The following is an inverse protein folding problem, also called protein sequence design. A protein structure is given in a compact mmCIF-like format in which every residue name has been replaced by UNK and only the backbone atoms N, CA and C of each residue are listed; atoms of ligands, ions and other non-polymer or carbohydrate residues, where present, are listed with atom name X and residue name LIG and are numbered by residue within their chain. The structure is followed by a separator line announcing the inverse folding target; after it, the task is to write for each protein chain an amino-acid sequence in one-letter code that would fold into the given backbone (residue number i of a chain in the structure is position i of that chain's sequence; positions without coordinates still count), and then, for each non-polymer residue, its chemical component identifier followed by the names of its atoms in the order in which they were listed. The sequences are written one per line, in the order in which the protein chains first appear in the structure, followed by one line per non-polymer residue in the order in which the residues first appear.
data_IF_911555344306
#
_entry.id   IF_911555344306
#
_cell.length_a   1.000
_cell.length_b   1.000
_cell.length_c   1.000
_cell.angle_alpha   90.00
_cell.angle_beta   90.00
_cell.angle_gamma   90.00
#
_symmetry.space_group_name_H-M   'P 1'
#
loop_
_entity.id
_entity.type
_entity.pdbx_description
1 polymer ?
#
# COMPACT_ATOMS: atom_id res chain seq x y z
N UNK A 1 -2.29 5.17 65.66
CA UNK A 1 -1.65 6.03 64.61
C UNK A 1 -1.49 4.78 63.79
N UNK A 2 -1.14 3.43 63.98
CA UNK A 2 -1.12 2.42 62.57
C UNK A 2 -2.55 2.75 61.34
N UNK A 3 -3.48 2.83 61.89
CA UNK A 3 -4.55 2.78 61.39
C UNK A 3 -4.69 3.31 59.95
N UNK A 4 -4.14 4.82 60.21
CA UNK A 4 -4.10 5.44 58.81
C UNK A 4 -3.37 4.50 57.92
N UNK A 5 -1.98 4.03 58.41
CA UNK A 5 -0.50 4.30 57.57
C UNK A 5 -1.48 2.69 56.42
N UNK A 6 -2.03 1.84 57.62
CA UNK A 6 -2.62 1.40 56.59
C UNK A 6 -3.59 1.11 55.28
N UNK A 7 -4.38 2.20 55.90
CA UNK A 7 -5.49 2.57 54.68
C UNK A 7 -4.69 3.45 53.63
N UNK A 8 -3.65 4.32 53.80
CA UNK A 8 -2.81 4.57 52.56
C UNK A 8 -2.36 3.36 52.14
N UNK A 9 -1.41 2.61 52.48
CA UNK A 9 -0.70 1.49 52.26
C UNK A 9 -2.30 0.86 51.42
N UNK A 10 -2.86 0.53 51.63
CA UNK A 10 -3.93 0.01 51.02
C UNK A 10 -4.54 0.48 49.86
N UNK A 11 -4.55 1.97 49.92
CA UNK A 11 -4.97 2.41 48.37
C UNK A 11 -4.09 2.76 47.61
N UNK A 12 -2.69 2.71 47.78
CA UNK A 12 -1.33 3.04 47.17
C UNK A 12 -1.79 1.85 46.20
N UNK A 13 -2.08 0.53 46.68
CA UNK A 13 -1.81 -1.06 46.24
C UNK A 13 -3.17 -0.74 45.21
N UNK A 14 -3.88 -0.51 45.32
CA UNK A 14 -5.49 -0.82 44.71
C UNK A 14 -5.21 0.33 43.27
N UNK A 15 -5.08 1.87 43.82
CA UNK A 15 -4.48 2.26 42.69
C UNK A 15 -3.38 1.54 41.84
N UNK A 16 -2.38 1.59 42.17
CA UNK A 16 -1.20 0.55 41.01
C UNK A 16 -2.04 -0.58 40.48
N UNK A 17 -2.95 -1.36 41.15
CA UNK A 17 -3.48 -2.09 40.35
C UNK A 17 -4.37 -2.19 39.22
N UNK A 18 -5.43 -1.15 39.82
CA UNK A 18 -6.00 -0.83 38.80
C UNK A 18 -5.25 0.34 37.05
N UNK A 19 -4.38 0.99 37.90
CA UNK A 19 -3.12 1.66 36.82
C UNK A 19 -2.61 -0.10 35.71
N UNK A 20 -2.21 -0.80 36.86
CA UNK A 20 -1.58 -2.03 35.78
C UNK A 20 -2.83 -2.89 35.11
N UNK A 21 -3.73 -2.93 35.29
CA UNK A 21 -4.98 -3.58 34.16
C UNK A 21 -5.47 -2.84 33.50
N UNK A 22 -5.43 -1.30 33.15
CA UNK A 22 -5.37 -0.82 32.40
C UNK A 22 -4.79 0.13 31.40
N UNK A 23 -3.70 -1.18 31.11
CA UNK A 23 -3.02 -1.24 29.77
C UNK A 23 -4.14 -1.46 28.79
N UNK A 24 -4.32 -0.24 28.24
CA UNK A 24 -5.48 -0.31 26.76
C UNK A 24 -5.02 -1.56 25.39
N UNK A 25 -5.52 -2.26 25.54
CA UNK A 25 -5.47 -2.71 24.53
C UNK A 25 -5.40 -1.93 23.27
N UNK A 26 -3.70 -1.17 22.86
CA UNK A 26 -3.62 -0.62 21.52
C UNK A 26 -4.07 -1.94 20.74
N UNK A 27 -5.30 -0.89 19.93
CA UNK A 27 -5.87 -1.98 19.02
C UNK A 27 -4.45 -2.51 17.82
N UNK A 28 -4.70 -3.97 17.69
CA UNK A 28 -3.24 -4.30 16.72
C UNK A 28 -4.03 -3.77 15.81
N UNK A 29 -3.01 -2.11 14.73
CA UNK A 29 -4.08 -2.03 13.68
C UNK A 29 -4.31 -2.73 12.56
N UNK A 30 -5.41 -3.15 11.92
CA UNK A 30 -5.64 -4.24 11.25
C UNK A 30 -4.67 -4.35 10.39
N UNK A 31 -4.04 -5.47 10.30
CA UNK A 31 -2.85 -5.57 9.22
C UNK A 31 -3.74 -5.53 8.05
N UNK A 32 -3.31 -4.47 7.59
CA UNK A 32 -3.56 -3.61 6.17
C UNK A 32 -4.14 -4.66 5.22
N UNK A 33 -2.78 -5.39 4.72
CA UNK A 33 -2.80 -6.59 4.03
C UNK A 33 -3.35 -8.46 4.68
N UNK A 34 -4.49 -8.04 5.30
CA UNK A 34 -5.11 -9.28 6.07
C UNK A 34 -5.87 -9.91 4.83
N UNK A 35 -5.72 -11.40 4.79
CA UNK A 35 -6.34 -11.41 3.12
C UNK A 35 -5.74 -11.38 2.07
N UNK A 36 -4.73 -10.32 1.94
CA UNK A 36 -3.81 -10.48 0.86
C UNK A 36 -2.77 -11.16 0.79
N UNK A 37 -2.24 -11.75 0.01
CA UNK A 37 -1.16 -12.77 -0.42
C UNK A 37 0.03 -11.48 -0.96
N UNK A 38 0.99 -11.42 -0.72
CA UNK A 38 2.22 -10.84 -1.12
C UNK A 38 3.01 -11.53 -2.31
N UNK A 39 3.08 -10.56 -3.68
CA UNK A 39 3.48 -11.04 -5.04
C UNK A 39 4.38 -10.39 -5.29
N UNK A 40 5.44 -11.16 -5.37
CA UNK A 40 6.85 -10.67 -6.16
C UNK A 40 6.79 -10.18 -7.45
N UNK A 41 6.50 -8.95 -8.07
CA UNK A 41 6.89 -8.58 -9.80
C UNK A 41 8.28 -8.40 -10.10
N UNK A 42 7.97 -9.23 -11.26
CA UNK A 42 9.12 -9.04 -12.03
C UNK A 42 9.05 -7.92 -13.28
N UNK A 43 10.63 -7.22 -13.94
CA UNK A 43 10.20 -6.47 -14.89
C UNK A 43 9.36 -6.33 -15.88
N UNK A 44 9.49 -7.74 -16.27
CA UNK A 44 8.20 -7.95 -17.69
C UNK A 44 7.29 -7.84 -17.48
N UNK A 45 6.25 -7.69 -16.07
CA UNK A 45 5.14 -7.45 -15.51
C UNK A 45 4.70 -5.81 -15.20
N UNK A 46 5.95 -4.84 -15.56
CA UNK A 46 5.75 -3.52 -16.28
C UNK A 46 5.24 -3.43 -17.52
N UNK A 47 4.61 -3.28 -17.52
CA UNK A 47 4.00 -3.08 -19.16
C UNK A 47 3.70 -1.75 -19.31
N UNK A 48 4.63 -0.76 -19.98
CA UNK A 48 4.32 0.43 -20.57
C UNK A 48 4.04 0.68 -21.28
N UNK A 49 2.31 1.64 -21.28
CA UNK A 49 1.49 2.23 -22.22
C UNK A 49 1.69 3.65 -22.80
N UNK A 50 1.88 3.71 -23.37
CA UNK A 50 2.48 5.07 -24.60
C UNK A 50 0.90 5.44 -25.15
N UNK A 51 1.28 6.86 -25.84
CA UNK A 51 0.80 7.30 -27.52
C UNK A 51 0.97 6.25 -28.33
N UNK A 52 -0.25 6.22 -29.00
CA UNK A 52 0.27 5.06 -29.79
C UNK A 52 1.25 5.52 -31.13
N UNK A 53 1.17 6.99 -31.76
CA UNK A 53 2.36 7.59 -32.59
C UNK A 53 3.99 7.89 -32.49
N UNK A 54 3.70 7.64 -30.91
CA UNK A 54 5.13 8.39 -30.02
C UNK A 54 6.14 6.99 -29.70
N UNK A 55 7.51 7.18 -30.33
CA UNK A 55 8.29 6.34 -29.71
C UNK A 55 8.34 6.09 -28.23
N UNK A 56 8.37 4.64 -27.51
CA UNK A 56 8.68 4.70 -26.10
C UNK A 56 9.61 5.38 -25.30
N UNK A 57 10.81 5.30 -25.65
CA UNK A 57 12.19 6.37 -25.42
C UNK A 57 12.03 7.81 -25.14
N UNK A 58 11.40 8.12 -26.21
CA UNK A 58 10.52 9.95 -26.08
C UNK A 58 9.17 9.80 -25.31
N UNK A 59 9.18 9.17 -24.45
CA UNK A 59 8.08 9.14 -23.40
C UNK A 59 7.92 8.64 -22.04
N UNK A 60 9.18 7.62 -21.73
CA UNK A 60 9.80 6.84 -20.67
C UNK A 60 10.95 6.60 -20.77
N UNK A 61 11.62 6.61 -19.54
CA UNK A 61 12.78 6.02 -18.98
C UNK A 61 12.89 4.78 -17.75
N UNK A 62 14.16 4.14 -17.56
CA UNK A 62 14.05 3.04 -16.52
C UNK A 62 15.47 3.62 -16.49
N UNK A 63 16.01 3.99 -15.36
CA UNK A 63 17.72 4.03 -14.91
C UNK A 63 17.79 3.82 -13.55
N UNK A 64 18.12 3.24 -12.98
CA UNK A 64 18.63 3.15 -11.58
C UNK A 64 17.55 2.65 -10.70
N UNK A 65 16.89 1.99 -11.01
CA UNK A 65 15.28 1.42 -10.08
C UNK A 65 14.52 2.62 -10.09
N UNK A 66 14.70 3.77 -10.99
CA UNK A 66 13.76 5.00 -11.26
C UNK A 66 13.20 5.04 -12.79
N UNK A 67 11.67 4.91 -12.66
CA UNK A 67 10.96 4.99 -13.60
C UNK A 67 10.00 6.28 -13.90
N UNK A 68 11.18 6.96 -14.84
CA UNK A 68 10.63 8.28 -15.12
C UNK A 68 9.29 8.28 -16.73
N UNK A 69 8.08 8.66 -16.42
CA UNK A 69 7.43 9.07 -17.56
C UNK A 69 6.71 10.36 -17.83
N UNK A 70 6.77 11.06 -19.26
CA UNK A 70 6.21 12.19 -19.52
C UNK A 70 4.78 11.99 -20.16
N UNK A 71 4.12 13.16 -19.96
CA UNK A 71 2.64 12.99 -20.57
C UNK A 71 2.46 14.69 -21.27
N UNK A 72 2.15 15.21 -22.64
CA UNK A 72 1.92 16.54 -22.66
C UNK A 72 0.87 16.03 -23.11
N UNK A 73 0.38 17.31 -23.29
CA UNK A 73 -1.61 17.76 -23.26
C UNK A 73 -1.76 17.57 -25.04
N UNK A 74 -0.70 17.60 -25.71
CA UNK A 74 -0.81 17.06 -27.43
C UNK A 74 -0.22 15.36 -28.04
N UNK A 75 -0.10 14.95 -26.40
CA UNK A 75 0.12 13.62 -26.85
C UNK A 75 -1.46 12.69 -27.05
N UNK A 76 -0.94 11.65 -28.38
CA UNK A 76 -2.70 11.30 -28.69
C UNK A 76 -2.94 9.84 -27.58
N UNK A 77 -3.98 9.28 -27.86
CA UNK A 77 -4.43 8.55 -27.12
C UNK A 77 -3.79 7.22 -26.82
N UNK A 78 -3.99 6.27 -25.73
CA UNK A 78 -2.81 4.67 -26.34
C UNK A 78 -3.33 3.90 -26.96
N UNK A 79 -4.57 4.42 -28.14
CA UNK A 79 -5.25 3.86 -29.20
C UNK A 79 -5.93 4.21 -30.28
N UNK A 80 -5.50 4.07 -31.61
CA UNK A 80 -6.48 4.86 -32.22
C UNK A 80 -7.90 4.33 -32.34
N UNK A 81 -8.05 3.13 -31.81
CA UNK A 81 -9.41 2.75 -32.15
C UNK A 81 -10.01 2.90 -31.07
N UNK A 82 -9.30 3.12 -29.59
CA UNK A 82 -10.11 3.35 -28.59
C UNK A 82 -9.98 5.17 -27.70
N UNK A 83 -11.15 6.19 -28.16
CA UNK A 83 -10.67 7.15 -27.68
C UNK A 83 -10.04 7.38 -25.99
N UNK A 84 -10.01 8.26 -25.95
CA UNK A 84 -8.94 8.70 -24.73
C UNK A 84 -8.01 9.88 -24.53
N UNK A 85 -7.70 10.37 -23.31
CA UNK A 85 -6.72 11.41 -22.83
C UNK A 85 -5.42 10.75 -23.55
N UNK A 86 -4.32 12.11 -23.43
CA UNK A 86 -3.05 11.74 -23.33
C UNK A 86 -2.46 11.19 -21.79
N UNK A 87 -1.86 9.69 -22.24
CA UNK A 87 -1.50 9.08 -21.09
C UNK A 87 0.12 8.58 -21.25
N UNK A 88 0.84 8.20 -20.40
CA UNK A 88 1.74 7.64 -20.21
C UNK A 88 1.83 7.13 -19.09
N UNK A 89 1.48 5.25 -18.76
CA UNK A 89 1.30 4.99 -17.58
C UNK A 89 2.11 3.37 -17.84
N UNK A 90 1.55 2.72 -16.65
CA UNK A 90 2.46 1.29 -16.17
C UNK A 90 1.57 0.12 -16.01
N UNK A 91 0.74 -0.51 -16.41
CA UNK A 91 0.10 -1.67 -16.31
C UNK A 91 0.85 -2.46 -16.25
N UNK A 92 0.57 -2.80 -14.43
CA UNK A 92 1.25 -3.93 -13.80
C UNK A 92 0.18 -5.53 -14.14
N UNK A 93 0.98 -6.64 -14.93
CA UNK A 93 0.39 -7.56 -15.34
C UNK A 93 0.80 -9.09 -14.12
N UNK A 94 -0.18 -9.02 -13.40
CA UNK A 94 -0.26 -10.11 -12.59
C UNK A 94 -0.64 -11.62 -13.33
N UNK A 95 -0.14 -12.49 -13.17
CA UNK A 95 -0.52 -13.68 -13.59
C UNK A 95 -2.00 -14.44 -12.61
N UNK A 96 -2.35 -14.45 -11.86
CA UNK A 96 -3.50 -14.28 -11.22
C UNK A 96 -4.58 -13.14 -11.46
N UNK A 97 -5.52 -13.30 -12.09
CA UNK A 97 -6.84 -11.70 -11.60
C UNK A 97 -7.13 -11.52 -10.38
N UNK A 98 -6.97 -11.11 -9.51
CA UNK A 98 -7.09 -11.07 -8.18
C UNK A 98 -8.33 -9.99 -7.79
N UNK A 99 -9.37 -10.12 -7.09
CA UNK A 99 -10.61 -9.12 -6.84
C UNK A 99 -10.23 -7.98 -6.08
N UNK A 100 -8.42 -7.98 -5.67
CA UNK A 100 -8.49 -6.87 -5.17
C UNK A 100 -6.25 -6.54 -5.23
N UNK A 101 -6.27 -5.60 -5.07
CA UNK A 101 -4.57 -5.09 -5.53
C UNK A 101 -4.65 -4.06 -4.41
N UNK A 102 -3.45 -4.46 -3.32
CA UNK A 102 -2.89 -3.69 -2.12
C UNK A 102 -1.36 -3.19 -2.74
N UNK A 103 -1.15 -1.98 -2.70
CA UNK A 103 0.10 -1.58 -1.79
C UNK A 103 0.75 -1.15 -0.66
N UNK A 104 2.00 -1.99 -0.13
CA UNK A 104 2.84 -1.03 0.79
C UNK A 104 4.13 -0.96 0.82
N UNK A 105 5.12 0.11 0.85
CA UNK A 105 5.84 0.18 1.10
C UNK A 105 6.78 -0.62 0.09
N UNK A 106 6.86 -0.41 -1.23
CA UNK A 106 7.22 -1.18 -2.13
C UNK A 106 6.86 -2.29 -2.46
N UNK A 107 5.80 -3.13 -2.01
CA UNK A 107 5.44 -4.64 -2.17
C UNK A 107 3.69 -4.59 -2.40
N UNK A 108 3.63 -5.57 -3.38
CA UNK A 108 2.58 -5.81 -4.05
C UNK A 108 1.74 -6.74 -3.21
N UNK A 109 0.55 -6.49 -2.88
CA UNK A 109 -0.65 -8.09 -2.35
C UNK A 109 -1.90 -7.93 -3.21
N UNK A 110 -2.10 -8.90 -3.24
CA UNK A 110 -3.55 -9.61 -3.97
C UNK A 110 -4.11 -10.21 -3.39
N UNK A 111 -5.14 -10.00 -3.08
CA UNK A 111 -6.57 -11.12 -2.63
C UNK A 111 -7.19 -12.14 -3.62
N UNK A 112 -7.37 -13.20 -3.31
CA UNK A 112 -8.03 -14.00 -4.19
C UNK A 112 -9.76 -13.83 -3.41
N UNK A 113 -11.04 -14.49 -4.84
CA UNK A 113 -12.03 -14.67 -4.03
C UNK A 113 -11.94 -16.08 -3.90
N UNK A 114 -13.05 -16.26 -2.71
CA UNK A 114 -13.02 -17.33 -2.20
C UNK A 114 -14.72 -17.97 -2.39
#
# INVERSE_FOLDING_TARGET
MPCSILRSVLLVVVTAVVIGTARGRSGSGDHLTAGFTRVRLTESQFVVQKPYDVLLDARYEFSGGIRRMWVFSTDKPGSPTYPGGARTEIKINVRRRPCGIRNRTKEVYTSRVW
#
